data_IF_543801333325
#
_entry.id   IF_543801333325
#
_cell.length_a   1.000
_cell.length_b   1.000
_cell.length_c   1.000
_cell.angle_alpha   90.00
_cell.angle_beta   90.00
_cell.angle_gamma   90.00
#
_symmetry.space_group_name_H-M   'P 1'
#
loop_
_entity.id
_entity.type
_entity.pdbx_description
1 polymer ?
#
# COMPACT_ATOMS: atom_id res chain seq x y z
N UNK A 1 -36.85 -34.87 -52.78
CA UNK A 1 -35.94 -36.01 -53.74
C UNK A 1 -35.25 -36.58 -53.15
N UNK A 2 -34.83 -37.32 -52.25
CA UNK A 2 -35.28 -39.24 -52.61
C UNK A 2 -33.82 -39.30 -52.72
N UNK A 3 -33.40 -40.24 -51.98
CA UNK A 3 -33.72 -41.54 -51.49
C UNK A 3 -32.41 -42.63 -50.96
N UNK A 4 -32.63 -43.08 -50.56
CA UNK A 4 -32.27 -44.50 -49.96
C UNK A 4 -31.11 -45.52 -49.94
N UNK A 5 -30.81 -45.93 -48.89
CA UNK A 5 -30.20 -47.08 -48.39
C UNK A 5 -30.81 -47.94 -49.41
N UNK A 6 -30.20 -49.54 -49.78
CA UNK A 6 -29.71 -50.58 -48.14
C UNK A 6 -28.65 -51.43 -48.79
N UNK A 7 -28.73 -52.40 -47.75
CA UNK A 7 -28.40 -53.93 -47.47
C UNK A 7 -27.54 -54.48 -47.92
N UNK A 8 -26.75 -55.90 -47.84
CA UNK A 8 -27.22 -57.03 -46.72
C UNK A 8 -25.79 -57.87 -47.33
N UNK A 9 -25.69 -58.69 -46.94
CA UNK A 9 -25.80 -60.22 -45.68
C UNK A 9 -24.62 -60.89 -45.19
N UNK A 10 -24.55 -61.54 -44.78
CA UNK A 10 -24.37 -63.05 -44.12
C UNK A 10 -23.13 -63.70 -44.59
N UNK A 11 -22.47 -64.62 -44.14
CA UNK A 11 -22.15 -65.89 -43.64
C UNK A 11 -21.38 -66.33 -42.35
N UNK A 12 -21.96 -67.34 -41.91
CA UNK A 12 -21.10 -68.30 -40.60
C UNK A 12 -20.20 -68.94 -41.37
N UNK A 13 -18.75 -69.66 -40.49
CA UNK A 13 -19.24 -70.89 -40.35
C UNK A 13 -18.20 -71.16 -39.10
N UNK A 14 -18.74 -72.46 -38.96
CA UNK A 14 -18.51 -73.24 -37.49
C UNK A 14 -16.82 -73.94 -37.07
N UNK A 15 -16.76 -73.41 -36.26
CA UNK A 15 -15.95 -74.94 -35.54
C UNK A 15 -14.48 -75.65 -35.31
N UNK A 16 -13.79 -75.85 -34.48
CA UNK A 16 -12.91 -76.79 -33.52
C UNK A 16 -12.08 -76.47 -32.50
N UNK A 17 -13.09 -76.57 -31.03
CA UNK A 17 -12.26 -76.40 -30.23
C UNK A 17 -11.08 -77.37 -29.88
N UNK A 18 -9.89 -76.57 -28.80
CA UNK A 18 -9.36 -77.86 -27.95
C UNK A 18 -8.91 -76.81 -27.07
N UNK A 19 -8.93 -77.54 -25.21
CA UNK A 19 -8.48 -76.09 -24.23
C UNK A 19 -7.19 -76.11 -24.02
N UNK A 20 -6.79 -74.80 -24.38
CA UNK A 20 -5.48 -74.01 -23.20
C UNK A 20 -5.38 -73.49 -21.91
N UNK A 21 -4.59 -74.08 -20.66
CA UNK A 21 -4.89 -73.77 -19.50
C UNK A 21 -4.78 -72.27 -19.24
N UNK A 22 -5.55 -71.56 -18.08
CA UNK A 22 -5.27 -69.94 -17.81
C UNK A 22 -4.05 -69.57 -17.39
N UNK A 23 -3.20 -69.09 -17.68
CA UNK A 23 -2.34 -68.63 -16.80
C UNK A 23 -2.64 -67.18 -16.20
N UNK A 24 -3.12 -67.31 -15.03
CA UNK A 24 -3.64 -65.87 -14.33
C UNK A 24 -2.44 -65.19 -14.10
N UNK A 25 -2.41 -64.19 -14.54
CA UNK A 25 -1.49 -62.82 -14.74
C UNK A 25 -1.99 -62.21 -13.20
N UNK A 26 -0.99 -62.04 -12.12
CA UNK A 26 -1.42 -61.30 -10.96
C UNK A 26 -0.91 -59.95 -11.57
N UNK A 27 -2.15 -58.74 -11.38
CA UNK A 27 -1.86 -57.36 -11.77
C UNK A 27 -1.21 -56.60 -10.57
N UNK A 28 0.40 -56.60 -10.74
CA UNK A 28 1.11 -55.61 -9.46
C UNK A 28 0.73 -53.99 -9.96
N UNK A 29 -0.06 -53.72 -8.67
CA UNK A 29 -0.42 -52.06 -9.13
C UNK A 29 0.64 -51.48 -8.37
N UNK A 30 1.53 -51.21 -9.15
CA UNK A 30 2.84 -50.10 -9.14
C UNK A 30 1.79 -48.70 -8.81
N UNK A 31 1.95 -48.90 -7.13
CA UNK A 31 1.43 -47.45 -6.67
C UNK A 31 2.51 -46.22 -6.70
N UNK A 32 1.96 -45.16 -7.75
CA UNK A 32 3.11 -43.98 -7.67
C UNK A 32 2.57 -43.18 -6.73
N UNK A 33 3.39 -43.35 -5.62
CA UNK A 33 3.33 -42.19 -4.27
C UNK A 33 4.21 -41.14 -5.18
N UNK A 34 3.11 -39.80 -5.86
CA UNK A 34 3.45 -38.71 -6.11
C UNK A 34 4.08 -37.87 -4.62
N UNK A 35 5.35 -37.68 -4.71
CA UNK A 35 6.03 -36.53 -3.48
C UNK A 35 5.44 -35.98 -3.86
N UNK A 36 4.91 -34.95 -3.70
CA UNK A 36 4.48 -33.52 -3.51
C UNK A 36 5.56 -33.15 -2.93
N UNK A 37 6.59 -32.47 -3.01
CA UNK A 37 7.60 -31.73 -2.43
C UNK A 37 6.95 -30.31 -2.36
N UNK A 38 6.46 -30.01 -0.95
CA UNK A 38 6.18 -28.73 -0.62
C UNK A 38 7.58 -28.18 -0.64
N UNK A 39 7.83 -27.45 -1.26
CA UNK A 39 9.15 -26.50 -1.16
C UNK A 39 8.51 -25.26 -0.54
N UNK A 40 8.91 -25.47 0.63
CA UNK A 40 8.44 -24.16 1.80
C UNK A 40 9.42 -23.42 1.27
N UNK A 41 9.03 -22.11 0.35
CA UNK A 41 9.73 -21.34 -0.42
C UNK A 41 9.71 -19.98 1.09
N UNK A 42 11.28 -20.37 2.07
CA UNK A 42 11.31 -19.05 2.48
C UNK A 42 11.51 -17.75 1.84
N UNK A 43 10.13 -17.22 2.15
CA UNK A 43 10.22 -16.35 1.38
C UNK A 43 11.08 -14.92 1.99
N UNK A 44 12.36 -15.06 1.17
CA UNK A 44 13.44 -13.82 1.98
C UNK A 44 12.32 -12.27 1.96
N UNK A 45 13.04 -12.20 2.99
CA UNK A 45 12.75 -10.26 2.77
C UNK A 45 13.19 -10.03 1.53
N UNK A 46 12.77 -9.39 0.31
CA UNK A 46 13.44 -8.54 -0.23
C UNK A 46 13.53 -7.23 0.12
N UNK A 47 14.57 -6.75 0.48
CA UNK A 47 15.01 -5.45 0.27
C UNK A 47 14.60 -4.53 -0.30
N UNK A 48 13.89 -3.48 0.17
CA UNK A 48 13.02 -2.24 -0.87
C UNK A 48 14.94 -1.58 -1.41
N UNK A 49 14.70 -1.03 -2.25
CA UNK A 49 15.74 -0.14 -3.57
C UNK A 49 15.57 1.30 -3.04
N UNK A 50 16.22 1.92 -3.66
CA UNK A 50 16.00 3.67 -3.72
C UNK A 50 15.44 4.00 -4.77
N UNK A 51 14.39 4.17 -5.10
CA UNK A 51 13.25 4.31 -6.46
C UNK A 51 14.40 5.42 -7.99
N UNK A 52 15.61 5.78 -6.93
CA UNK A 52 16.79 6.54 -8.37
C UNK A 52 17.85 6.30 -8.14
N UNK A 53 18.49 6.56 -9.32
CA UNK A 53 20.25 6.71 -8.61
C UNK A 53 21.06 7.59 -7.63
N UNK A 54 20.06 8.25 -7.15
CA UNK A 54 20.61 9.21 -6.13
C UNK A 54 20.74 8.22 -4.59
N UNK A 55 22.00 8.02 -4.66
CA UNK A 55 22.64 7.46 -2.82
C UNK A 55 22.51 7.79 -1.77
N UNK A 56 22.75 9.39 -1.96
CA UNK A 56 23.42 10.70 -1.20
C UNK A 56 22.74 10.10 0.12
N UNK A 57 21.54 9.39 0.02
CA UNK A 57 20.57 9.14 1.51
C UNK A 57 21.11 8.28 2.70
N UNK A 58 22.40 7.34 2.51
CA UNK A 58 22.94 6.42 2.84
C UNK A 58 24.36 6.58 3.40
N UNK A 59 25.17 7.90 2.87
CA UNK A 59 26.30 8.68 2.73
C UNK A 59 26.18 10.02 4.54
N UNK A 60 26.80 9.89 5.32
CA UNK A 60 26.53 10.48 6.52
C UNK A 60 26.95 11.97 5.84
N UNK A 61 26.14 12.95 6.47
CA UNK A 61 25.93 14.35 6.55
C UNK A 61 25.67 14.74 4.92
N UNK A 62 24.73 13.93 3.63
CA UNK A 62 24.66 14.31 2.72
C UNK A 62 23.22 14.11 2.66
N UNK A 63 22.43 14.26 3.34
CA UNK A 63 20.89 14.50 3.51
C UNK A 63 20.42 15.55 2.65
N UNK A 64 20.98 17.10 2.28
CA UNK A 64 20.93 18.00 1.14
C UNK A 64 21.18 17.20 -0.06
N UNK A 65 22.17 16.64 -0.51
CA UNK A 65 21.90 16.17 -1.65
C UNK A 65 20.96 15.04 -1.94
N UNK A 66 21.08 14.24 -1.23
CA UNK A 66 19.42 13.02 -1.63
C UNK A 66 18.20 14.20 -1.66
N UNK A 67 17.57 15.22 -0.51
CA UNK A 67 16.15 15.90 -0.61
C UNK A 67 16.32 17.00 -1.28
N UNK A 68 15.06 16.98 -1.89
CA UNK A 68 14.95 18.34 -2.70
C UNK A 68 14.16 19.36 -2.10
N UNK A 69 14.49 20.34 -1.10
CA UNK A 69 13.56 21.26 -0.34
C UNK A 69 12.76 21.88 -0.75
N UNK A 70 11.67 22.63 0.11
CA UNK A 70 10.99 23.81 -0.95
C UNK A 70 11.82 24.83 -1.05
N UNK A 71 11.67 25.48 -1.91
CA UNK A 71 12.63 27.07 -2.17
C UNK A 71 12.79 27.64 -0.65
N UNK A 72 13.91 27.98 -0.78
CA UNK A 72 15.06 29.04 0.13
C UNK A 72 14.30 28.18 1.60
N UNK A 73 13.96 27.08 2.00
CA UNK A 73 13.57 26.23 2.77
C UNK A 73 14.84 24.95 3.31
N UNK A 74 15.42 24.69 4.42
CA UNK A 74 15.84 23.47 4.71
C UNK A 74 15.82 22.40 4.05
N UNK A 75 16.72 21.00 3.92
CA UNK A 75 16.62 20.15 3.40
C UNK A 75 15.13 18.91 4.12
N UNK A 76 15.55 19.37 5.07
CA UNK A 76 14.12 18.78 6.59
C UNK A 76 12.93 18.85 5.32
N UNK A 77 12.76 19.98 4.80
CA UNK A 77 11.33 20.51 3.91
C UNK A 77 10.68 19.33 3.07
N UNK A 78 12.05 18.43 2.39
CA UNK A 78 11.81 17.35 1.60
C UNK A 78 11.84 15.74 1.91
N UNK A 79 11.89 16.21 3.52
CA UNK A 79 11.44 14.75 4.46
C UNK A 79 10.11 14.51 4.38
N UNK A 80 9.32 13.39 4.93
CA UNK A 80 8.02 13.08 5.48
C UNK A 80 7.71 13.33 6.65
N UNK A 81 6.51 13.69 6.85
CA UNK A 81 5.86 14.08 8.06
C UNK A 81 5.50 15.79 8.43
N UNK A 82 5.58 16.01 9.74
CA UNK A 82 5.65 17.71 9.82
C UNK A 82 6.57 18.77 9.51
N UNK A 83 6.84 18.61 7.87
CA UNK A 83 7.85 19.33 7.93
C UNK A 83 8.15 20.51 7.10
N UNK A 84 6.88 21.02 6.42
CA UNK A 84 5.99 21.95 5.59
C UNK A 84 5.82 23.20 6.70
N UNK A 85 5.74 24.45 5.90
CA UNK A 85 5.08 25.56 6.68
C UNK A 85 5.49 25.54 8.01
N UNK A 86 6.39 25.89 8.56
CA UNK A 86 7.61 25.93 9.73
C UNK A 86 6.80 24.63 10.82
N UNK A 87 6.09 23.46 10.26
CA UNK A 87 5.79 22.45 10.67
C UNK A 87 4.33 22.15 11.11
N UNK A 88 3.75 23.15 10.33
CA UNK A 88 2.52 23.21 9.97
C UNK A 88 0.94 22.35 9.03
N UNK A 89 2.06 21.91 8.16
CA UNK A 89 1.73 21.31 7.31
C UNK A 89 2.36 20.07 6.80
N UNK A 90 1.52 19.10 6.53
CA UNK A 90 2.21 17.41 6.31
C UNK A 90 2.96 17.47 4.80
N UNK A 91 4.48 16.37 4.99
CA UNK A 91 4.51 16.04 3.59
C UNK A 91 4.47 14.72 3.81
N UNK A 92 3.32 13.84 2.59
CA UNK A 92 2.67 12.48 2.47
C UNK A 92 4.30 11.95 1.79
N UNK A 93 4.94 12.05 1.68
CA UNK A 93 6.12 11.09 0.87
C UNK A 93 7.63 11.97 1.47
N UNK A 94 8.43 11.57 0.34
CA UNK A 94 9.58 12.45 0.75
C UNK A 94 10.13 12.95 -1.26
N UNK A 95 10.74 14.07 -1.24
CA UNK A 95 11.16 14.52 -2.44
C UNK A 95 12.78 14.53 -2.66
N UNK A 96 13.15 12.76 -3.44
CA UNK A 96 14.29 12.61 -3.86
C UNK A 96 15.15 13.77 -5.33
N UNK A 97 15.99 14.02 -4.72
CA UNK A 97 16.60 15.35 -5.71
C UNK A 97 17.03 14.60 -7.00
N UNK A 98 16.73 15.23 -8.43
CA UNK A 98 17.48 14.90 -9.22
C UNK A 98 18.83 14.87 -9.04
N UNK A 99 19.98 13.89 -9.56
CA UNK A 99 21.46 13.80 -9.89
C UNK A 99 21.64 13.54 -11.34
N UNK A 100 20.96 13.30 -12.51
CA UNK A 100 21.33 13.04 -13.93
C UNK A 100 20.43 14.63 -14.57
N UNK A 101 20.85 15.46 -15.67
CA UNK A 101 19.96 16.43 -16.44
C UNK A 101 20.46 16.74 -17.84
N UNK A 102 19.86 16.43 -18.66
CA UNK A 102 20.20 16.91 -19.78
C UNK A 102 20.72 18.33 -20.37
N UNK A 103 21.16 18.39 -21.95
CA UNK A 103 21.92 19.89 -22.00
C UNK A 103 20.84 21.14 -21.74
N UNK A 104 19.45 20.79 -21.33
CA UNK A 104 18.52 22.05 -21.16
C UNK A 104 18.29 22.21 -19.48
N UNK A 105 19.03 21.16 -18.94
CA UNK A 105 18.94 20.97 -17.41
C UNK A 105 17.47 20.21 -16.78
N UNK A 106 17.10 19.96 -18.27
CA UNK A 106 15.56 19.02 -17.47
C UNK A 106 15.79 17.71 -16.91
N UNK A 107 15.44 16.77 -15.55
CA UNK A 107 15.90 15.43 -15.23
C UNK A 107 16.06 14.53 -15.80
N UNK A 108 17.16 13.43 -15.89
CA UNK A 108 16.86 12.60 -17.15
C UNK A 108 17.05 11.43 -16.17
N UNK A 109 16.88 11.29 -14.50
CA UNK A 109 16.97 9.97 -13.72
C UNK A 109 16.07 9.34 -14.10
N UNK A 110 16.22 7.85 -14.30
CA UNK A 110 15.48 6.77 -14.23
C UNK A 110 14.43 6.55 -12.72
N UNK A 111 13.68 6.30 -12.69
CA UNK A 111 12.63 6.06 -11.71
C UNK A 111 12.60 4.41 -11.68
N UNK A 112 12.55 3.48 -10.65
CA UNK A 112 12.78 1.99 -10.31
C UNK A 112 11.88 1.79 -9.49
N UNK A 113 11.13 0.59 -9.32
CA UNK A 113 10.56 -0.52 -8.97
C UNK A 113 11.08 -0.01 -7.67
N UNK A 114 10.47 0.09 -6.49
CA UNK A 114 11.38 -0.29 -5.29
C UNK A 114 11.58 -2.17 -4.95
N UNK A 115 10.23 -2.72 -5.07
CA UNK A 115 10.28 -3.93 -4.18
C UNK A 115 9.98 -4.57 -5.71
N UNK A 116 9.79 -6.05 -5.74
CA UNK A 116 8.61 -6.96 -6.39
C UNK A 116 6.82 -6.25 -6.39
N UNK A 117 6.33 -6.01 -7.74
CA UNK A 117 5.06 -5.03 -7.24
C UNK A 117 4.61 -5.02 -8.70
N UNK A 118 2.86 -5.15 -8.36
CA UNK A 118 1.65 -4.93 -9.46
C UNK A 118 1.63 -3.51 -9.72
N UNK A 119 1.30 -2.82 -10.78
CA UNK A 119 1.26 -1.63 -11.55
C UNK A 119 -0.13 -1.52 -11.02
N UNK A 120 -0.85 -0.68 -10.42
CA UNK A 120 -2.47 -0.68 -9.89
C UNK A 120 -3.00 0.81 -10.44
N UNK A 121 -2.18 1.56 -10.63
CA UNK A 121 -2.60 2.79 -11.45
C UNK A 121 -1.08 3.55 -12.36
N UNK A 122 -1.59 4.37 -13.23
CA UNK A 122 -1.03 5.22 -14.19
C UNK A 122 -1.91 6.23 -14.42
N UNK A 123 -1.78 7.04 -14.00
CA UNK A 123 -1.59 8.94 -14.73
C UNK A 123 -0.58 9.65 -15.46
N UNK A 124 -1.28 9.62 -16.72
CA UNK A 124 -0.38 10.01 -17.86
C UNK A 124 -0.69 11.52 -18.03
N UNK A 125 -1.79 12.32 -17.77
CA UNK A 125 -2.10 13.68 -17.64
C UNK A 125 -2.09 14.33 -16.56
N UNK A 126 -0.61 15.41 -16.65
CA UNK A 126 -0.41 16.21 -15.46
C UNK A 126 -1.27 17.21 -14.96
N UNK A 127 -2.54 17.54 -15.63
CA UNK A 127 -3.29 18.70 -15.57
C UNK A 127 -4.34 17.62 -14.49
N UNK A 128 -4.74 16.35 -14.21
CA UNK A 128 -5.60 16.23 -13.12
C UNK A 128 -5.40 15.94 -11.78
N UNK A 129 -3.73 16.18 -11.14
CA UNK A 129 -3.58 16.60 -10.53
C UNK A 129 -2.09 17.35 -10.07
N UNK A 130 -1.61 17.78 -8.35
CA UNK A 130 -0.52 17.79 -7.97
C UNK A 130 0.39 17.22 -7.93
N UNK A 131 0.37 15.80 -8.02
CA UNK A 131 0.98 14.78 -8.19
C UNK A 131 1.80 14.79 -9.98
N UNK A 132 1.15 15.70 -10.80
CA UNK A 132 1.36 15.74 -12.22
C UNK A 132 1.21 14.36 -12.77
N UNK A 133 2.11 13.51 -13.46
CA UNK A 133 2.53 12.06 -13.90
C UNK A 133 2.90 11.50 -12.66
N UNK A 134 2.04 10.34 -12.65
CA UNK A 134 2.78 9.23 -11.28
C UNK A 134 1.53 7.50 -11.66
N UNK A 135 2.78 7.02 -10.76
CA UNK A 135 2.47 5.45 -11.06
C UNK A 135 2.11 5.28 -9.69
N UNK A 136 1.26 4.37 -9.20
CA UNK A 136 1.06 3.49 -7.80
C UNK A 136 1.53 1.86 -8.34
N UNK A 137 2.28 1.78 -7.10
CA UNK A 137 2.35 0.54 -7.70
C UNK A 137 2.03 -0.52 -6.03
N UNK A 138 1.63 -1.28 -6.07
CA UNK A 138 1.07 -2.32 -4.63
C UNK A 138 1.98 -3.40 -4.63
N UNK A 139 2.62 -3.88 -3.50
CA UNK A 139 3.49 -4.84 -2.68
C UNK A 139 2.75 -5.35 -1.86
N UNK A 140 3.77 -6.64 -1.94
CA UNK A 140 3.29 -7.65 -0.29
C UNK A 140 4.45 -7.57 0.02
N UNK A 141 4.77 -7.09 1.43
CA UNK A 141 5.89 -7.23 1.90
C UNK A 141 5.71 -7.34 3.61
N UNK A 142 6.52 -8.57 3.86
CA UNK A 142 6.91 -8.80 5.65
C UNK A 142 5.78 -9.57 5.71
N UNK A 143 4.19 -9.74 4.62
CA UNK A 143 2.91 -10.34 4.97
C UNK A 143 1.89 -8.98 4.97
N UNK A 144 2.67 -7.71 5.05
CA UNK A 144 1.52 -6.90 4.56
C UNK A 144 1.61 -6.04 3.22
N UNK A 145 0.31 -6.03 3.28
CA UNK A 145 0.10 -5.11 1.42
C UNK A 145 0.18 -3.77 1.81
N UNK A 146 1.32 -3.24 1.06
CA UNK A 146 1.82 -1.92 1.09
C UNK A 146 1.97 -0.89 -0.55
N UNK A 147 1.23 0.36 -0.50
CA UNK A 147 1.83 0.83 -1.98
C UNK A 147 2.92 2.04 -1.85
N UNK A 148 3.61 1.59 -3.05
CA UNK A 148 4.41 3.09 -3.67
C UNK A 148 3.86 3.54 -4.76
N UNK A 149 4.06 5.18 -4.49
CA UNK A 149 4.09 6.18 -5.41
C UNK A 149 5.00 6.70 -5.84
N UNK A 150 5.29 7.26 -7.01
CA UNK A 150 6.14 7.76 -7.85
C UNK A 150 5.63 8.92 -8.47
N UNK A 151 5.40 9.99 -7.92
CA UNK A 151 4.81 11.52 -8.89
C UNK A 151 5.85 12.47 -9.41
N UNK A 152 5.74 13.28 -10.21
CA UNK A 152 6.04 14.20 -10.57
C UNK A 152 6.79 13.69 -12.10
N UNK A 153 6.52 12.32 -12.56
CA UNK A 153 7.49 11.85 -13.86
C UNK A 153 7.17 13.16 -14.72
N UNK A 154 8.38 12.82 -15.78
CA UNK A 154 8.89 13.66 -16.67
C UNK A 154 8.00 13.12 -17.92
N UNK A 155 7.92 11.73 -17.66
CA UNK A 155 7.38 10.43 -18.32
C UNK A 155 7.20 9.05 -17.69
N UNK A 156 6.11 8.39 -17.84
CA UNK A 156 5.68 7.10 -17.70
C UNK A 156 6.72 6.10 -18.92
N UNK A 157 7.22 4.62 -18.58
CA UNK A 157 7.77 4.21 -19.67
C UNK A 157 6.58 3.48 -20.02
N UNK A 158 6.84 3.85 -21.71
CA UNK A 158 6.19 3.10 -22.87
C UNK A 158 6.37 1.92 -22.47
N UNK A 159 4.58 1.19 -22.85
CA UNK A 159 4.23 -0.25 -22.70
C UNK A 159 3.94 -0.65 -21.25
N UNK A 160 3.95 0.06 -20.28
CA UNK A 160 3.93 -0.02 -19.02
C UNK A 160 2.16 0.26 -18.63
N UNK A 161 1.83 -1.48 -18.09
CA UNK A 161 0.20 -1.27 -18.14
C UNK A 161 -0.09 -1.42 -16.38
N UNK A 162 -1.51 -1.18 -16.09
CA UNK A 162 -2.02 -1.71 -14.80
C UNK A 162 -2.28 -3.36 -15.37
N UNK A 163 -1.60 -3.83 -13.84
CA UNK A 163 -1.64 -5.34 -13.47
C UNK A 163 -0.24 -5.87 -14.10
N UNK A 164 0.22 -5.24 -14.78
CA UNK A 164 1.76 -5.42 -15.06
C UNK A 164 2.62 -5.75 -13.58
N UNK A 165 3.14 -6.96 -13.79
CA UNK A 165 4.42 -7.29 -12.11
C UNK A 165 5.82 -6.63 -12.57
N UNK A 166 6.14 -5.81 -12.00
CA UNK A 166 7.96 -5.71 -11.88
C UNK A 166 9.01 -6.02 -10.49
N UNK A 167 9.87 -6.30 -11.15
CA UNK A 167 11.18 -6.86 -10.37
C UNK A 167 11.43 -5.26 -9.50
N UNK A 168 11.88 -5.51 -8.79
CA UNK A 168 12.95 -4.32 -8.00
C UNK A 168 13.92 -3.89 -9.15
N UNK A 169 13.68 -2.56 -9.00
CA UNK A 169 14.68 -2.10 -9.87
C UNK A 169 14.45 -1.75 -11.47
N UNK A 170 12.77 -2.72 -11.89
CA UNK A 170 12.89 -2.43 -12.79
C UNK A 170 12.13 -0.87 -13.76
N UNK A 171 12.07 -0.45 -14.20
CA UNK A 171 12.53 0.97 -14.60
C UNK A 171 10.27 1.14 -14.83
N UNK A 172 10.10 2.72 -13.74
CA UNK A 172 9.03 2.96 -14.46
C UNK A 172 8.83 3.95 -15.51
N UNK A 173 9.66 5.04 -15.36
CA UNK A 173 9.64 6.07 -15.52
C UNK A 173 10.90 7.27 -15.69
N UNK A 174 10.69 8.28 -15.90
CA UNK A 174 11.68 9.52 -15.96
C UNK A 174 11.56 9.94 -15.09
N UNK A 175 12.27 10.84 -14.11
CA UNK A 175 11.77 11.79 -13.09
C UNK A 175 11.61 13.13 -13.47
N UNK A 176 10.67 13.70 -12.89
CA UNK A 176 10.57 14.88 -14.12
C UNK A 176 9.86 16.54 -12.78
N UNK A 177 9.29 17.31 -13.14
CA UNK A 177 8.40 18.24 -12.34
C UNK A 177 7.12 18.14 -12.96
N UNK A 178 6.30 17.17 -13.60
CA UNK A 178 4.99 17.36 -13.82
C UNK A 178 3.92 17.95 -12.34
N UNK A 179 2.90 18.87 -12.80
CA UNK A 179 2.41 19.14 -12.00
C UNK A 179 0.85 19.48 -12.38
N UNK A 180 -0.24 19.74 -11.98
CA UNK A 180 -1.67 20.16 -12.13
C UNK A 180 -1.44 21.89 -12.48
N UNK A 181 -0.60 22.09 -11.48
CA UNK A 181 0.05 23.82 -11.48
C UNK A 181 1.84 24.18 -12.73
N UNK A 182 1.21 24.29 -13.34
CA UNK A 182 2.48 24.46 -14.63
C UNK A 182 3.46 25.52 -14.12
N UNK A 183 4.83 25.33 -13.76
CA UNK A 183 5.83 25.77 -13.21
C UNK A 183 5.78 26.33 -12.18
N UNK A 184 4.97 25.17 -10.81
CA UNK A 184 5.45 25.41 -9.46
C UNK A 184 6.66 24.72 -9.18
N UNK A 185 7.11 23.52 -9.83
CA UNK A 185 8.14 22.92 -9.53
C UNK A 185 9.37 23.68 -10.71
N UNK A 186 10.30 24.36 -10.60
CA UNK A 186 11.32 24.52 -11.21
C UNK A 186 12.48 23.19 -11.74
N UNK A 187 12.87 23.39 -12.67
CA UNK A 187 13.73 23.03 -12.90
C UNK A 187 15.10 22.53 -12.52
N UNK A 188 15.48 23.52 -11.44
CA UNK A 188 16.74 23.54 -9.89
C UNK A 188 16.13 22.69 -9.37
N UNK A 189 14.60 22.35 -9.04
CA UNK A 189 14.21 21.66 -8.11
C UNK A 189 13.43 20.44 -8.48
N UNK A 190 13.42 20.45 -9.92
CA UNK A 190 13.32 18.58 -9.92
C UNK A 190 13.05 17.45 -9.50
N UNK A 191 11.94 16.73 -9.23
CA UNK A 191 12.66 15.51 -8.05
C UNK A 191 11.69 14.49 -8.07
N UNK A 192 11.59 13.43 -7.58
CA UNK A 192 10.64 12.43 -7.23
C UNK A 192 10.00 12.44 -6.14
N UNK A 193 8.91 12.69 -6.14
CA UNK A 193 8.14 12.93 -5.18
C UNK A 193 7.42 11.14 -4.77
N UNK A 194 8.22 10.75 -3.58
CA UNK A 194 8.09 9.17 -3.59
C UNK A 194 6.94 9.01 -2.42
N UNK A 195 5.89 8.34 -2.23
CA UNK A 195 5.03 7.43 -0.67
C UNK A 195 5.91 5.89 -0.94
N UNK A 196 5.29 5.84 0.71
CA UNK A 196 4.99 4.75 1.15
C UNK A 196 4.20 4.41 1.47
N UNK A 197 3.01 3.96 1.30
CA UNK A 197 1.77 3.64 2.69
C UNK A 197 0.63 2.68 2.48
N UNK A 198 -0.21 3.03 3.32
CA UNK A 198 -1.54 1.82 3.13
C UNK A 198 -3.00 2.81 2.20
N UNK A 199 -3.21 1.40 2.29
CA UNK A 199 -4.80 1.68 1.31
C UNK A 199 -5.97 1.71 2.36
N UNK A 200 -6.36 3.12 3.11
CA UNK A 200 -7.50 3.16 3.46
C UNK A 200 -9.14 2.27 3.64
N UNK A 201 -9.19 2.71 2.68
CA UNK A 201 -10.73 2.18 1.94
C UNK A 201 -11.04 1.80 0.30
N UNK A 202 -10.92 1.02 -0.25
CA UNK A 202 -11.06 0.29 -1.72
C UNK A 202 -12.63 1.10 -2.23
N UNK A 203 -13.63 1.37 -1.04
CA UNK A 203 -14.99 2.11 -1.43
C UNK A 203 -14.57 3.58 -1.10
N UNK A 204 -13.41 4.27 -1.10
CA UNK A 204 -13.08 5.56 -1.21
C UNK A 204 -14.16 6.73 -1.98
N UNK A 205 -13.59 6.47 -3.52
CA UNK A 205 -14.41 6.99 -4.37
C UNK A 205 -16.35 7.16 -4.11
N UNK A 206 -16.74 6.07 -3.76
CA UNK A 206 -18.06 6.22 -2.95
C UNK A 206 -18.28 7.12 -1.74
N UNK A 207 -17.66 7.04 -0.73
CA UNK A 207 -16.92 7.91 0.55
C UNK A 207 -16.85 9.65 -0.10
N UNK A 208 -15.85 9.76 -0.97
CA UNK A 208 -15.60 11.16 -1.07
C UNK A 208 -16.80 11.77 -2.01
N UNK A 209 -17.60 10.98 -2.79
CA UNK A 209 -18.53 11.69 -3.24
C UNK A 209 -19.73 11.77 -2.54
N UNK A 210 -19.56 11.53 -1.72
CA UNK A 210 -20.62 11.64 -0.28
C UNK A 210 -19.92 12.78 0.76
N UNK A 211 -18.62 12.70 0.87
CA UNK A 211 -17.87 13.85 1.75
C UNK A 211 -17.90 15.01 1.13
N UNK A 212 -17.35 15.21 -0.60
CA UNK A 212 -17.17 16.00 -1.03
C UNK A 212 -17.82 16.41 -2.06
N UNK A 213 -19.24 16.76 -2.28
CA UNK A 213 -20.53 16.76 -3.32
C UNK A 213 -20.10 17.46 -4.08
N UNK A 214 -19.37 18.66 -4.10
CA UNK A 214 -18.67 19.60 -5.19
C UNK A 214 -17.11 19.49 -5.82
N UNK A 215 -16.26 18.31 -4.89
CA UNK A 215 -15.24 17.72 -6.01
C UNK A 215 -14.57 16.81 -6.32
N UNK A 216 -14.29 17.30 -7.54
CA UNK A 216 -13.94 16.15 -8.25
C UNK A 216 -12.97 15.25 -7.59
N UNK A 217 -13.00 13.88 -7.98
CA UNK A 217 -12.00 12.77 -7.92
C UNK A 217 -11.72 12.04 -9.55
N UNK A 218 -10.66 12.35 -9.69
CA UNK A 218 -10.03 12.18 -11.09
C UNK A 218 -9.20 10.94 -10.84
N UNK A 219 -8.96 10.24 -9.86
CA UNK A 219 -8.63 9.35 -9.65
C UNK A 219 -9.04 8.16 -8.62
N UNK A 220 -9.47 7.96 -8.88
CA UNK A 220 -11.02 6.09 -7.95
C UNK A 220 -10.32 6.80 -6.41
N UNK A 221 -9.94 5.30 -6.38
CA UNK A 221 -9.86 4.90 -5.21
C UNK A 221 -8.26 4.87 -4.86
N UNK A 222 -6.99 5.95 -6.39
CA UNK A 222 -5.72 6.29 -6.19
C UNK A 222 -5.18 7.51 -5.97
N UNK A 223 -6.63 7.67 -5.53
CA UNK A 223 -6.49 9.74 -5.15
C UNK A 223 -5.27 9.47 -3.80
N UNK A 224 -4.62 10.08 -3.63
CA UNK A 224 -3.38 10.47 -2.09
C UNK A 224 -3.90 10.73 -1.27
N UNK A 225 -5.52 10.74 -0.92
CA UNK A 225 -5.85 10.69 0.43
C UNK A 225 -6.24 9.82 0.79
N UNK A 226 -6.18 8.29 0.35
CA UNK A 226 -6.66 7.53 0.54
C UNK A 226 -5.44 6.33 0.53
N UNK A 227 -4.14 6.65 0.22
CA UNK A 227 -3.10 6.25 0.87
C UNK A 227 -2.19 6.81 1.90
N UNK A 228 -2.37 6.16 3.01
CA UNK A 228 -1.93 7.11 4.44
C UNK A 228 -0.18 6.58 4.34
N UNK A 229 0.62 7.54 4.29
CA UNK A 229 1.85 7.33 4.68
C UNK A 229 3.15 7.14 5.18
N UNK A 230 3.65 6.58 5.15
CA UNK A 230 4.47 5.81 6.22
C UNK A 230 5.87 6.50 5.83
N UNK A 231 6.76 6.54 7.02
CA UNK A 231 8.02 7.28 6.16
C UNK A 231 9.06 6.64 5.82
N UNK A 232 9.22 6.89 4.58
CA UNK A 232 9.72 6.46 4.00
C UNK A 232 11.54 6.94 4.19
N UNK A 233 12.41 7.17 4.44
CA UNK A 233 13.34 7.93 5.16
C UNK A 233 13.71 6.49 6.01
N UNK A 234 12.95 6.40 7.02
CA UNK A 234 12.82 5.83 8.56
C UNK A 234 13.26 4.50 7.53
N UNK A 235 12.14 3.69 7.04
CA UNK A 235 12.17 2.84 6.73
C UNK A 235 12.98 2.38 5.76
N UNK A 236 14.00 3.49 4.63
CA UNK A 236 15.46 2.84 3.54
C UNK A 236 16.43 2.81 4.87
N UNK A 237 16.53 4.02 5.99
CA UNK A 237 17.45 3.75 6.64
C UNK A 237 17.83 2.83 7.49
N UNK A 238 16.17 2.07 8.52
CA UNK A 238 16.22 1.21 9.38
C UNK A 238 16.74 -0.21 8.56
N UNK A 239 16.67 -0.33 6.89
CA UNK A 239 16.39 -1.70 6.07
C UNK A 239 18.18 -1.69 6.41
N UNK A 240 18.81 -0.77 5.55
CA UNK A 240 20.09 0.26 5.40
C UNK A 240 21.06 -0.90 6.82
N UNK A 241 20.56 0.04 8.09
CA UNK A 241 21.16 -0.15 9.31
C UNK A 241 21.06 -2.33 9.63
N UNK A 242 19.76 -2.52 9.60
CA UNK A 242 19.63 -3.82 9.88
C UNK A 242 19.80 -5.26 8.82
N UNK A 243 19.60 -5.04 7.21
CA UNK A 243 19.67 -5.82 6.49
C UNK A 243 18.59 -6.46 6.34
N UNK A 244 18.65 -7.90 6.30
CA UNK A 244 17.37 -8.37 6.77
C UNK A 244 16.68 -9.33 7.83
N UNK A 245 17.24 -8.41 8.76
CA UNK A 245 16.70 -8.37 10.06
C UNK A 245 15.65 -7.09 10.24
N UNK A 246 15.31 -6.58 9.07
CA UNK A 246 14.55 -5.45 9.10
C UNK A 246 13.37 -6.05 8.29
N UNK A 247 12.39 -5.83 9.20
CA UNK A 247 10.96 -6.38 9.10
C UNK A 247 9.63 -5.01 8.77
N UNK A 248 8.97 -4.90 7.77
CA UNK A 248 7.86 -3.54 7.62
C UNK A 248 7.03 -3.63 8.19
N UNK A 249 6.34 -5.38 8.35
CA UNK A 249 5.32 -5.24 9.10
C UNK A 249 5.84 -4.78 10.94
N UNK A 250 6.84 -5.40 11.27
CA UNK A 250 7.05 -4.87 13.07
C UNK A 250 7.45 -3.38 12.72
N UNK A 251 7.94 -2.86 11.54
CA UNK A 251 7.86 -1.07 11.43
C UNK A 251 6.44 -0.41 11.77
N UNK A 252 5.71 -1.31 11.41
CA UNK A 252 4.09 -0.93 10.68
C UNK A 252 3.69 -0.89 12.54
N UNK A 253 3.49 -2.53 13.37
CA UNK A 253 2.98 -2.33 14.64
C UNK A 253 3.77 -1.19 15.21
N UNK A 254 4.83 -0.96 15.49
CA UNK A 254 5.76 -0.22 16.23
C UNK A 254 5.39 1.23 16.24
N UNK A 255 4.29 1.71 15.63
CA UNK A 255 4.49 3.18 15.94
C UNK A 255 4.22 3.89 16.83
N UNK A 256 4.67 5.30 17.00
CA UNK A 256 4.18 6.11 17.57
C UNK A 256 2.97 6.05 18.13
N UNK A 257 2.02 6.07 18.91
CA UNK A 257 1.17 6.53 19.35
C UNK A 257 0.53 7.90 19.77
N UNK A 258 -0.35 8.37 18.40
CA UNK A 258 -0.59 10.24 18.70
C UNK A 258 -2.05 9.57 19.93
N UNK A 259 -2.64 8.74 19.54
CA UNK A 259 -4.20 8.74 20.02
C UNK A 259 -4.90 7.64 20.45
N UNK A 260 -5.97 7.06 20.98
CA UNK A 260 -6.74 5.83 21.19
C UNK A 260 -8.04 6.03 20.73
N UNK A 261 -9.00 5.48 19.78
CA UNK A 261 -10.06 5.59 19.94
C UNK A 261 -11.10 4.34 19.62
N UNK A 262 -12.14 4.37 20.40
CA UNK A 262 -13.05 3.20 20.13
C UNK A 262 -13.84 3.86 19.00
N UNK A 263 -14.05 2.41 17.77
CA UNK A 263 -14.52 2.53 16.90
C UNK A 263 -15.86 1.49 17.27
N UNK A 264 -17.35 1.83 17.20
CA UNK A 264 -18.64 1.05 16.95
C UNK A 264 -18.43 0.62 15.44
N UNK A 265 -18.30 -0.39 14.95
CA UNK A 265 -18.08 -0.86 13.98
C UNK A 265 -17.33 -2.46 14.03
N UNK A 266 -17.99 -3.63 13.38
CA UNK A 266 -17.08 -4.59 13.51
C UNK A 266 -17.02 -5.25 12.35
N UNK A 267 -17.05 -4.87 11.08
CA UNK A 267 -16.93 -4.41 9.63
C UNK A 267 -16.73 -3.53 9.23
N UNK A 268 -15.47 -3.90 8.64
CA UNK A 268 -14.92 -2.49 7.62
C UNK A 268 -13.49 -2.98 6.62
N UNK A 269 -13.08 -2.18 5.60
CA UNK A 269 -12.12 -2.95 4.82
C UNK A 269 -11.12 -2.89 5.45
N UNK A 270 -10.47 -2.39 6.24
CA UNK A 270 -9.36 -2.32 7.18
C UNK A 270 -8.72 -3.50 7.43
N UNK A 271 -10.06 -4.07 8.21
CA UNK A 271 -9.62 -5.80 8.58
C UNK A 271 -9.52 -6.82 8.32
N UNK A 272 -10.61 -6.62 7.10
CA UNK A 272 -9.97 -7.15 6.07
C UNK A 272 -8.42 -7.75 5.21
N UNK A 273 -7.92 -6.24 5.25
CA UNK A 273 -7.34 -6.09 4.15
C UNK A 273 -5.51 -6.28 5.50
N UNK A 274 -5.33 -5.84 6.65
CA UNK A 274 -4.72 -5.39 7.39
C UNK A 274 -5.10 -6.62 8.74
N UNK A 275 -4.98 -7.75 8.80
CA UNK A 275 -5.70 -8.40 9.55
C UNK A 275 -4.22 -8.56 10.96
N UNK A 276 -3.22 -8.59 10.58
CA UNK A 276 -2.05 -8.65 10.65
C UNK A 276 -2.14 -7.43 12.19
N UNK A 277 -2.67 -6.90 11.86
CA UNK A 277 -2.80 -5.54 12.79
C UNK A 277 -3.65 -5.35 13.43
N UNK A 278 -4.40 -6.71 13.95
CA UNK A 278 -5.48 -6.95 14.85
C UNK A 278 -4.96 -7.81 15.70
N UNK A 279 -4.92 -6.96 17.28
CA UNK A 279 -4.47 -7.97 18.70
C UNK A 279 -5.35 -8.58 19.04
N UNK A 280 -5.53 -9.98 19.76
CA UNK A 280 -6.28 -10.96 20.27
C UNK A 280 -7.15 -10.45 21.42
N UNK A 281 -8.01 -10.53 21.73
CA UNK A 281 -8.96 -10.17 23.05
C UNK A 281 -9.72 -11.56 23.09
N UNK A 282 -9.74 -12.26 24.45
CA UNK A 282 -10.27 -13.22 24.75
C UNK A 282 -11.71 -13.14 24.91
N UNK A 283 -12.20 -12.24 25.64
CA UNK A 283 -13.52 -11.32 26.22
C UNK A 283 -14.20 -11.26 24.92
N UNK A 284 -13.89 -10.31 24.08
CA UNK A 284 -14.37 -10.04 22.64
C UNK A 284 -14.46 -11.08 21.67
N UNK A 285 -13.57 -12.56 21.92
CA UNK A 285 -13.90 -13.92 21.22
C UNK A 285 -14.59 -14.88 21.69
N UNK A 286 -15.33 -14.89 23.48
CA UNK A 286 -16.21 -15.44 23.92
C UNK A 286 -17.43 -14.84 23.83
N UNK A 287 -17.68 -13.49 24.10
CA UNK A 287 -18.87 -12.95 23.98
C UNK A 287 -19.08 -11.89 22.68
N UNK A 288 -18.55 -12.07 21.64
CA UNK A 288 -18.50 -11.32 20.37
C UNK A 288 -17.77 -9.90 20.42
N UNK A 289 -17.82 -9.41 19.44
CA UNK A 289 -16.65 -8.01 18.84
C UNK A 289 -17.98 -6.92 19.05
N UNK A 290 -18.25 -6.34 19.90
CA UNK A 290 -18.75 -4.93 19.57
C UNK A 290 -18.11 -3.57 18.91
N UNK A 291 -17.07 -3.53 18.58
CA UNK A 291 -16.30 -2.86 18.18
C UNK A 291 -14.94 -3.02 18.64
N UNK A 292 -13.69 -1.93 18.04
CA UNK A 292 -12.59 -1.86 17.77
C UNK A 292 -12.25 -0.75 18.68
N UNK A 293 -10.92 -0.77 19.16
CA UNK A 293 -9.97 0.29 19.86
C UNK A 293 -9.16 0.41 18.97
N UNK A 294 -8.96 1.62 18.01
CA UNK A 294 -7.77 1.78 17.52
C UNK A 294 -6.73 2.68 17.87
N UNK A 295 -5.18 2.39 18.11
CA UNK A 295 -4.13 2.87 18.28
C UNK A 295 -3.76 4.19 16.33
N UNK A 296 -3.85 5.16 16.69
CA UNK A 296 -3.56 6.26 15.52
C UNK A 296 -1.73 6.90 16.14
N UNK A 297 -1.03 6.37 14.90
CA UNK A 297 0.25 7.42 14.99
C UNK A 297 -0.35 8.70 14.58
N UNK A 298 0.69 9.66 14.38
CA UNK A 298 0.39 11.04 14.34
C UNK A 298 0.04 11.83 13.01
N UNK A 299 0.35 10.65 11.98
CA UNK A 299 -0.26 10.91 10.51
C UNK A 299 -1.40 10.10 10.27
N UNK A 300 -2.19 9.36 11.39
CA UNK A 300 -2.99 8.71 11.33
C UNK A 300 -3.18 7.20 11.24
N UNK A 301 -2.31 6.43 11.01
CA UNK A 301 -2.14 4.97 10.40
C UNK A 301 -2.58 4.23 11.78
N UNK A 302 -3.75 3.64 11.18
CA UNK A 302 -4.31 2.61 12.14
C UNK A 302 -3.36 1.32 11.96
N UNK A 303 -2.09 1.51 13.51
CA UNK A 303 -1.32 0.21 13.48
C UNK A 303 -1.49 -0.42 14.26
N UNK A 304 -2.62 -0.78 15.26
CA UNK A 304 -3.06 -1.81 16.35
C UNK A 304 -4.50 -1.42 16.41
N UNK A 305 -5.48 -2.59 15.91
CA UNK A 305 -6.67 -2.30 16.21
C UNK A 305 -7.53 -3.70 17.50
N UNK A 306 -7.75 -3.37 18.68
CA UNK A 306 -7.86 -4.45 19.61
C UNK A 306 -9.36 -4.86 19.64
N UNK A 307 -9.95 -5.82 19.13
CA UNK A 307 -11.76 -5.63 19.15
C UNK A 307 -12.29 -5.74 20.63
N UNK A 308 -13.08 -5.32 20.93
CA UNK A 308 -14.10 -5.22 22.24
C UNK A 308 -14.91 -6.11 22.12
N UNK A 309 -15.54 -6.37 23.07
CA UNK A 309 -16.87 -6.97 23.71
C UNK A 309 -17.81 -5.71 24.15
N UNK A 310 -19.04 -5.97 23.83
CA UNK A 310 -20.37 -4.61 24.54
C UNK A 310 -19.90 -4.98 25.74
N UNK A 311 -19.69 -5.63 26.56
CA UNK A 311 -19.18 -5.69 28.12
C UNK A 311 -18.26 -4.65 29.24
N UNK A 312 -17.13 -4.49 27.48
CA UNK A 312 -15.69 -4.11 28.04
C UNK A 312 -15.83 -2.57 27.59
N UNK A 313 -17.39 -1.77 26.75
CA UNK A 313 -17.54 -0.59 26.49
C UNK A 313 -18.11 0.17 27.34
N UNK A 314 -17.81 1.18 28.09
CA UNK A 314 -18.53 2.17 28.51
C UNK A 314 -18.42 3.59 28.21
N UNK A 315 -18.38 3.87 26.93
CA UNK A 315 -18.36 4.77 26.38
C UNK A 315 -20.33 4.92 25.18
N UNK A 316 -20.42 6.09 24.87
CA UNK A 316 -21.39 6.32 23.84
C UNK A 316 -20.94 6.83 22.43
N UNK A 317 -21.54 6.84 21.56
CA UNK A 317 -21.42 7.33 20.47
C UNK A 317 -20.56 6.32 19.36
N UNK A 318 -20.62 6.83 17.92
CA UNK A 318 -19.65 5.63 16.99
C UNK A 318 -18.22 5.26 16.63
N UNK A 319 -17.72 7.36 17.58
CA UNK A 319 -16.18 7.18 17.77
C UNK A 319 -15.96 7.97 18.72
N UNK A 320 -15.50 7.51 19.89
CA UNK A 320 -14.64 8.13 21.26
C UNK A 320 -13.17 8.04 21.09
N UNK A 321 -13.16 9.15 21.53
CA UNK A 321 -11.64 9.48 21.77
C UNK A 321 -11.29 8.64 22.99
N UNK A 322 -10.50 7.80 23.56
CA UNK A 322 -9.99 7.06 24.55
C UNK A 322 -8.58 8.24 25.07
N UNK A 323 -7.92 8.58 24.65
CA UNK A 323 -6.59 9.10 25.28
C UNK A 323 -5.88 9.51 24.13
N UNK A 324 -5.02 10.76 24.59
CA UNK A 324 -4.15 11.30 23.76
C UNK A 324 -2.43 11.62 24.47
N UNK A 325 -1.72 11.20 23.16
CA UNK A 325 -0.10 11.51 23.53
C UNK A 325 0.02 12.72 23.31
N UNK A 326 0.02 13.75 23.89
CA UNK A 326 0.30 15.32 24.45
C UNK A 326 1.88 15.77 23.25
N UNK A 327 2.66 14.83 23.93
CA UNK A 327 4.10 14.96 23.92
C UNK A 327 4.06 14.66 22.08
N UNK A 328 3.65 13.59 22.44
CA UNK A 328 3.87 13.42 20.05
C UNK A 328 2.87 14.48 19.44
N UNK A 329 1.57 15.04 19.95
CA UNK A 329 1.06 15.83 19.26
C UNK A 329 1.82 17.40 19.06
N UNK A 330 2.64 17.40 20.07
CA UNK A 330 3.46 18.89 20.38
C UNK A 330 4.27 18.58 19.43
N UNK A 331 5.05 17.68 18.74
CA UNK A 331 6.35 17.22 17.75
C UNK A 331 5.43 17.03 16.91
N UNK A 332 4.81 16.67 16.31
CA UNK A 332 3.70 16.63 15.28
C UNK A 332 2.28 16.88 14.84
N UNK A 333 2.00 18.11 14.80
CA UNK A 333 0.89 18.78 15.01
C UNK A 333 0.38 19.41 13.55
N UNK A 334 0.64 18.60 12.78
CA UNK A 334 0.34 19.11 11.15
C UNK A 334 -1.69 18.45 11.01
N UNK A 335 -1.22 16.88 11.10
CA UNK A 335 -2.51 16.63 10.67
C UNK A 335 -3.98 16.55 11.29
N UNK A 336 -3.81 17.42 12.43
CA UNK A 336 -4.66 17.67 13.49
C UNK A 336 -6.27 16.64 13.29
N UNK A 337 -5.63 15.67 13.70
CA UNK A 337 -6.69 14.54 14.41
C UNK A 337 -7.40 14.80 15.58
N UNK A 338 -6.38 15.62 16.67
CA UNK A 338 -7.59 15.43 17.95
C UNK A 338 -7.06 17.60 18.12
N UNK A 339 -8.43 17.67 19.02
CA UNK A 339 -8.37 19.27 19.29
C UNK A 339 -8.57 19.13 20.85
N UNK A 340 -8.66 20.11 21.17
CA UNK A 340 -8.88 20.80 22.80
C UNK A 340 -9.55 21.74 22.84
N UNK A 341 -10.98 21.56 23.45
CA UNK A 341 -12.03 22.38 23.60
C UNK A 341 -12.72 22.11 24.64
N UNK A 342 -12.40 23.10 25.82
CA UNK A 342 -13.05 23.63 26.94
C UNK A 342 -12.49 22.77 28.35
N UNK A 343 -10.67 22.72 27.57
CA UNK A 343 -10.06 22.05 28.70
C UNK A 343 -9.71 20.19 28.17
N UNK A 344 -10.79 19.49 27.66
CA UNK A 344 -11.01 18.62 27.39
C UNK A 344 -10.83 17.87 25.68
N UNK A 345 -9.71 16.99 25.63
CA UNK A 345 -9.52 16.39 24.30
C UNK A 345 -11.00 15.83 23.71
N UNK A 346 -10.61 16.37 21.98
CA UNK A 346 -11.70 15.24 21.49
C UNK A 346 -11.08 15.27 20.22
N UNK A 347 -11.83 14.76 19.21
CA UNK A 347 -11.51 14.13 17.89
C UNK A 347 -11.76 15.96 16.91
N UNK A 348 -11.10 16.24 16.19
CA UNK A 348 -11.05 17.40 15.24
C UNK A 348 -11.58 16.69 14.04
N UNK A 349 -11.80 17.61 13.02
CA UNK A 349 -12.87 17.80 12.21
C UNK A 349 -12.28 16.28 10.65
N UNK A 350 -10.28 16.39 10.93
CA UNK A 350 -9.75 15.58 10.13
C UNK A 350 -9.48 14.33 10.62
N UNK A 351 -9.62 14.14 12.18
CA UNK A 351 -9.59 12.50 12.91
C UNK A 351 -11.28 11.58 12.64
N UNK A 352 -12.82 13.03 12.50
CA UNK A 352 -13.32 12.35 12.37
C UNK A 352 -13.47 11.93 10.90
N UNK A 353 -13.59 12.73 9.92
CA UNK A 353 -12.96 12.32 8.41
C UNK A 353 -12.73 10.87 8.15
N UNK A 354 -10.84 11.09 9.09
CA UNK A 354 -9.89 9.81 8.62
C UNK A 354 -11.28 8.31 9.17
N UNK A 355 -11.54 8.63 10.18
CA UNK A 355 -12.36 7.29 10.98
C UNK A 355 -13.88 6.95 9.95
N UNK A 356 -14.53 8.19 9.39
CA UNK A 356 -15.58 7.99 8.70
C UNK A 356 -15.04 7.45 7.33
N UNK A 357 -13.84 7.56 6.62
CA UNK A 357 -13.21 7.29 5.29
C UNK A 357 -13.01 5.40 6.02
N UNK A 358 -12.13 5.52 7.30
CA UNK A 358 -11.64 3.91 7.53
C UNK A 358 -12.97 3.02 7.51
N UNK A 359 -13.91 3.57 8.23
CA UNK A 359 -15.11 2.64 8.60
C UNK A 359 -16.43 2.44 7.35
N UNK A 360 -16.26 3.24 6.16
CA UNK A 360 -16.62 3.47 5.24
C UNK A 360 -17.46 2.17 4.44
N UNK A 361 -18.81 1.84 4.60
CA UNK A 361 -19.25 0.68 3.69
C UNK A 361 -20.07 1.09 2.73
N UNK A 362 -20.42 1.03 1.43
CA UNK A 362 -21.29 1.82 0.53
C UNK A 362 -22.90 1.30 1.18
#
# INVERSE_FOLDING_TARGET
MDSRQPFSTYTQAKRFGAPYKTITLARVRVLRLIATAITCTCSMAQPLMLPTPNQALFEQGREDAFFAPTPGKPWTTGCFGCVRSEGMQMHEGIDIRSVQRDAKGEPTDPVWAVAHGTVVYINTNPGLSTFGRYVVLRHFIDGIEVYSTYAHLRAVRNGLAVGQQLQPGELIGIMGRSSSSPGSISKDRAHLHFELGLLLNEHFAAWFKNAFPEQRNDHGMWNGQNIIGLDPRAIFLLQHKHGSNFNLLDYVRNQTELCRVFVRSTNFPWLRRYPQLIRQNHRAQSEGVAGYEIALNFNGVPFELTPRAASEINARGRFVLLSVNEAELSRNPCRKLVTRHGGKWQLADNGLRLLELLTYQP
#
